data_IF_644760958492
#
_entry.id   IF_644760958492
#
_cell.length_a   1.000
_cell.length_b   1.000
_cell.length_c   1.000
_cell.angle_alpha   90.00
_cell.angle_beta   90.00
_cell.angle_gamma   90.00
#
_symmetry.space_group_name_H-M   'P 1'
#
loop_
_entity.id
_entity.type
_entity.pdbx_description
1 polymer ?
#
# COMPACT_ATOMS: atom_id res chain seq x y z
N UNK A 1 -33.51 -25.54 -11.63
CA UNK A 1 -33.22 -26.35 -10.64
C UNK A 1 -32.33 -25.38 -10.03
N UNK A 2 -32.39 -24.44 -8.68
CA UNK A 2 -31.52 -23.73 -7.98
C UNK A 2 -30.23 -24.88 -7.90
N UNK A 3 -29.28 -24.28 -8.19
CA UNK A 3 -27.54 -25.30 -7.54
C UNK A 3 -27.62 -25.39 -5.80
N UNK A 4 -27.71 -26.24 -5.32
CA UNK A 4 -27.90 -26.20 -3.89
C UNK A 4 -25.87 -25.99 -3.53
N UNK A 5 -26.29 -25.14 -2.80
CA UNK A 5 -25.40 -24.53 -1.86
C UNK A 5 -24.57 -22.79 -2.49
N UNK A 6 -25.23 -22.32 -3.08
CA UNK A 6 -25.11 -20.80 -3.52
C UNK A 6 -25.33 -20.12 -2.16
N UNK A 7 -25.07 -19.24 -1.77
CA UNK A 7 -25.10 -18.05 -0.85
C UNK A 7 -26.45 -17.02 -2.04
N UNK A 8 -27.42 -16.74 -1.06
CA UNK A 8 -27.94 -15.95 -1.70
C UNK A 8 -27.78 -14.62 -1.54
N UNK A 9 -28.13 -13.83 -2.40
CA UNK A 9 -27.55 -12.04 -2.18
C UNK A 9 -28.87 -11.36 -2.25
N UNK A 10 -29.37 -10.05 -1.34
CA UNK A 10 -29.97 -9.45 -2.13
C UNK A 10 -29.61 -8.22 -2.37
N UNK A 11 -30.44 -8.11 -3.96
CA UNK A 11 -30.66 -6.88 -4.86
C UNK A 11 -31.53 -6.26 -4.84
N UNK A 12 -31.39 -5.20 -5.78
CA UNK A 12 -32.65 -4.29 -6.36
C UNK A 12 -32.77 -5.00 -7.93
N UNK A 13 -33.81 -4.99 -8.43
CA UNK A 13 -33.47 -5.15 -9.96
C UNK A 13 -34.04 -3.53 -10.86
N UNK A 14 -33.39 -3.41 -11.85
CA UNK A 14 -34.30 -2.37 -12.54
C UNK A 14 -34.24 -2.87 -14.28
N UNK A 15 -35.76 -2.69 -14.32
CA UNK A 15 -35.95 -2.99 -16.24
C UNK A 15 -35.84 -2.10 -17.13
N UNK A 16 -34.84 -1.43 -16.87
CA UNK A 16 -34.07 -0.43 -17.92
C UNK A 16 -35.25 0.63 -18.73
N UNK A 17 -36.70 0.29 -18.31
CA UNK A 17 -37.85 0.86 -18.94
C UNK A 17 -38.62 2.06 -17.84
N UNK A 18 -38.59 1.45 -17.00
CA UNK A 18 -38.85 2.21 -15.72
C UNK A 18 -37.89 2.48 -14.74
N UNK A 19 -38.04 3.57 -13.73
CA UNK A 19 -37.13 4.02 -12.35
C UNK A 19 -37.46 3.11 -11.21
N UNK A 20 -38.47 1.96 -11.75
CA UNK A 20 -38.58 1.35 -10.13
C UNK A 20 -38.00 0.45 -9.93
N UNK A 21 -37.37 0.16 -8.73
CA UNK A 21 -36.63 -0.44 -7.59
C UNK A 21 -37.26 -1.70 -7.42
N UNK A 22 -37.05 -3.04 -8.21
CA UNK A 22 -37.95 -4.23 -7.96
C UNK A 22 -36.59 -5.17 -6.66
N UNK A 23 -37.56 -5.38 -5.52
CA UNK A 23 -36.48 -6.58 -4.67
C UNK A 23 -36.28 -7.49 -5.64
N UNK A 24 -35.05 -8.37 -5.47
CA UNK A 24 -34.69 -9.43 -5.83
C UNK A 24 -33.59 -10.09 -4.73
N UNK A 25 -33.60 -11.01 -5.34
CA UNK A 25 -32.28 -12.64 -4.61
C UNK A 25 -31.44 -13.39 -5.85
N UNK A 26 -30.58 -12.66 -5.61
CA UNK A 26 -29.23 -13.35 -6.83
C UNK A 26 -28.58 -14.66 -5.90
N UNK A 27 -28.72 -15.71 -6.72
CA UNK A 27 -27.85 -16.55 -6.79
C UNK A 27 -26.38 -16.56 -7.92
N UNK A 28 -25.42 -17.54 -7.50
CA UNK A 28 -23.86 -17.24 -8.17
C UNK A 28 -24.22 -18.66 -9.04
N UNK A 29 -24.28 -18.98 -10.33
CA UNK A 29 -24.16 -20.20 -10.87
C UNK A 29 -22.65 -19.64 -11.24
N UNK A 30 -22.39 -21.43 -12.35
CA UNK A 30 -20.98 -21.14 -13.05
C UNK A 30 -20.82 -20.71 -14.03
N UNK A 31 -21.66 -20.04 -15.00
CA UNK A 31 -21.95 -19.63 -16.17
C UNK A 31 -22.88 -18.18 -16.15
N UNK A 32 -23.74 -18.25 -15.12
CA UNK A 32 -25.02 -17.19 -14.97
C UNK A 32 -25.50 -16.84 -13.49
N UNK A 33 -25.44 -15.77 -13.52
CA UNK A 33 -26.67 -15.19 -12.27
C UNK A 33 -28.28 -15.75 -12.38
N UNK A 34 -28.36 -16.37 -11.74
CA UNK A 34 -30.00 -16.31 -11.46
C UNK A 34 -30.47 -15.49 -10.70
N UNK A 35 -31.39 -14.81 -10.77
CA UNK A 35 -32.17 -13.56 -10.16
C UNK A 35 -33.73 -14.13 -10.17
N UNK A 36 -33.87 -14.03 -8.79
CA UNK A 36 -35.38 -14.29 -8.13
C UNK A 36 -36.19 -12.79 -7.87
N UNK A 37 -37.23 -12.50 -8.44
CA UNK A 37 -37.97 -11.47 -7.79
C UNK A 37 -38.68 -11.64 -7.07
N UNK A 38 -38.70 -10.59 -5.57
CA UNK A 38 -39.63 -11.12 -4.31
C UNK A 38 -40.96 -11.06 -4.74
N UNK A 39 -41.42 -9.62 -5.57
CA UNK A 39 -42.68 -9.88 -5.90
C UNK A 39 -43.94 -10.44 -6.38
N UNK A 40 -43.21 -11.48 -7.52
CA UNK A 40 -43.88 -12.39 -8.52
C UNK A 40 -43.23 -13.40 -8.76
N UNK A 41 -42.15 -14.14 -7.96
CA UNK A 41 -41.68 -15.14 -8.00
C UNK A 41 -41.11 -15.47 -9.31
N UNK A 42 -40.86 -14.41 -10.08
CA UNK A 42 -40.32 -14.46 -11.48
C UNK A 42 -38.83 -14.79 -11.40
N UNK A 43 -38.41 -15.96 -11.69
CA UNK A 43 -36.70 -16.27 -11.86
C UNK A 43 -36.11 -16.47 -13.36
N UNK A 44 -35.42 -15.58 -13.40
CA UNK A 44 -34.62 -15.83 -14.89
C UNK A 44 -33.21 -15.90 -14.69
N UNK A 45 -32.28 -16.10 -15.86
CA UNK A 45 -30.84 -16.02 -15.66
C UNK A 45 -30.02 -14.71 -16.80
N UNK A 46 -29.47 -14.23 -15.86
CA UNK A 46 -28.32 -13.15 -16.90
C UNK A 46 -27.04 -14.04 -17.06
N UNK A 47 -26.69 -14.57 -18.09
CA UNK A 47 -25.42 -14.69 -18.70
C UNK A 47 -23.88 -14.25 -18.37
N UNK A 48 -22.94 -14.91 -17.50
CA UNK A 48 -22.19 -14.10 -17.08
C UNK A 48 -21.32 -13.11 -18.01
N UNK A 49 -21.42 -13.75 -19.45
CA UNK A 49 -20.78 -13.13 -20.47
C UNK A 49 -21.16 -12.13 -20.99
N UNK A 50 -22.92 -11.65 -20.45
CA UNK A 50 -23.58 -10.61 -21.27
C UNK A 50 -23.80 -9.49 -19.72
N UNK A 51 -23.14 -9.69 -18.75
CA UNK A 51 -22.60 -9.09 -17.66
C UNK A 51 -21.41 -7.74 -17.82
N UNK A 52 -21.89 -6.69 -17.64
CA UNK A 52 -20.96 -6.05 -17.34
C UNK A 52 -21.02 -5.13 -15.73
N UNK A 53 -20.00 -4.76 -15.13
CA UNK A 53 -19.59 -4.03 -14.48
C UNK A 53 -20.01 -2.63 -14.72
N UNK A 54 -20.66 -1.79 -14.00
CA UNK A 54 -20.82 -0.43 -14.87
C UNK A 54 -20.35 0.86 -13.55
N UNK A 55 -20.62 0.31 -12.06
CA UNK A 55 -20.22 0.53 -10.79
C UNK A 55 -20.19 -0.08 -9.84
N UNK A 56 -19.67 0.11 -8.46
CA UNK A 56 -19.38 -0.46 -7.61
C UNK A 56 -17.43 -0.78 -7.22
N UNK A 57 -16.98 0.49 -8.47
CA UNK A 57 -15.40 0.89 -7.78
C UNK A 57 -14.58 1.13 -7.20
N UNK A 58 -15.80 1.71 -6.05
CA UNK A 58 -15.05 1.97 -5.09
C UNK A 58 -15.91 1.45 -3.54
N UNK A 59 -15.12 1.25 -2.44
CA UNK A 59 -15.99 0.95 -1.12
C UNK A 59 -17.30 1.91 -0.55
N UNK A 60 -18.04 0.96 -0.14
CA UNK A 60 -19.24 1.58 0.08
C UNK A 60 -20.13 2.11 -1.11
N UNK A 61 -19.98 2.19 -2.52
CA UNK A 61 -20.55 1.97 -3.41
C UNK A 61 -21.35 0.74 -3.96
N UNK A 62 -22.73 0.49 -4.24
CA UNK A 62 -23.44 -0.52 -5.06
C UNK A 62 -23.02 -1.04 -5.79
N UNK A 63 -22.62 -2.38 -5.90
CA UNK A 63 -22.41 -3.28 -7.34
C UNK A 63 -23.39 -2.95 -8.26
N UNK A 64 -23.31 -2.32 -9.20
CA UNK A 64 -24.10 -2.53 -10.28
C UNK A 64 -23.65 -3.02 -11.44
N UNK A 65 -24.29 -4.14 -11.68
CA UNK A 65 -24.20 -5.25 -13.07
C UNK A 65 -25.21 -4.81 -13.84
N UNK A 66 -25.09 -4.64 -15.02
CA UNK A 66 -25.68 -4.45 -16.07
C UNK A 66 -25.99 -5.72 -17.74
N UNK A 67 -27.06 -5.10 -18.13
CA UNK A 67 -26.77 -6.09 -19.22
C UNK A 67 -27.64 -5.61 -20.00
N UNK A 68 -27.33 -5.84 -21.30
CA UNK A 68 -27.90 -4.71 -22.83
C UNK A 68 -27.40 -3.96 -23.03
N UNK A 69 -28.36 -2.75 -24.04
CA UNK A 69 -27.11 -1.71 -24.96
C UNK A 69 -28.59 -0.76 -24.31
N UNK A 70 -29.03 -0.25 -25.38
CA UNK A 70 -29.46 0.96 -24.96
C UNK A 70 -30.15 1.32 -23.95
N UNK A 71 -31.34 0.16 -23.72
CA UNK A 71 -32.31 0.16 -22.77
C UNK A 71 -31.72 -1.14 -21.50
N UNK A 72 -30.77 -0.58 -20.67
CA UNK A 72 -29.56 -1.82 -20.04
C UNK A 72 -31.09 -2.41 -18.81
N UNK A 73 -30.86 -3.29 -18.78
CA UNK A 73 -31.11 -4.08 -17.65
C UNK A 73 -29.80 -3.62 -16.21
N UNK A 74 -30.37 -3.46 -15.15
CA UNK A 74 -29.28 -3.19 -13.94
C UNK A 74 -29.94 -4.13 -12.58
N UNK A 75 -28.88 -4.51 -12.33
CA UNK A 75 -28.62 -5.14 -10.64
C UNK A 75 -28.15 -4.60 -9.62
N UNK A 76 -28.64 -4.18 -8.48
CA UNK A 76 -27.85 -3.56 -7.47
C UNK A 76 -27.68 -4.42 -6.29
N UNK A 77 -26.54 -4.63 -5.89
CA UNK A 77 -25.98 -5.61 -5.11
C UNK A 77 -25.24 -4.78 -3.65
N UNK A 78 -25.95 -4.15 -2.52
CA UNK A 78 -25.01 -3.28 -1.64
C UNK A 78 -24.30 -4.23 -1.01
N UNK A 79 -23.74 -5.42 -1.32
CA UNK A 79 -22.65 -6.30 -0.24
C UNK A 79 -21.39 -6.75 -1.71
N UNK A 80 -20.55 -5.54 -0.87
CA UNK A 80 -19.14 -5.89 -2.03
C UNK A 80 -18.99 -7.55 -1.72
N UNK A 81 -18.70 -8.44 -0.58
CA UNK A 81 -18.50 -9.54 -0.48
C UNK A 81 -18.84 -10.68 -1.85
N UNK A 82 -20.05 -10.01 -2.82
CA UNK A 82 -20.28 -10.50 -3.88
C UNK A 82 -19.43 -10.93 -4.90
N UNK A 83 -18.70 -9.88 -4.77
CA UNK A 83 -17.90 -9.65 -6.68
C UNK A 83 -16.74 -11.09 -5.98
N UNK A 84 -16.89 -10.86 -4.50
CA UNK A 84 -15.56 -11.85 -4.32
C UNK A 84 -15.94 -13.81 -4.40
N UNK A 85 -17.21 -13.74 -3.91
CA UNK A 85 -17.62 -15.14 -4.26
C UNK A 85 -18.53 -15.18 -5.89
N UNK A 86 -18.48 -14.38 -6.80
CA UNK A 86 -19.04 -14.80 -8.09
C UNK A 86 -17.29 -15.13 -8.23
N UNK A 87 -16.28 -14.35 -8.12
CA UNK A 87 -15.32 -15.15 -8.63
C UNK A 87 -14.79 -16.31 -8.38
N UNK A 88 -15.08 -16.50 -7.15
CA UNK A 88 -14.92 -17.65 -6.90
C UNK A 88 -15.56 -19.16 -6.93
N UNK A 89 -16.84 -18.44 -7.69
CA UNK A 89 -17.96 -19.82 -8.30
C UNK A 89 -17.79 -19.52 -9.85
N UNK A 90 -17.06 -18.50 -10.14
CA UNK A 90 -16.71 -18.68 -11.89
C UNK A 90 -15.54 -17.99 -12.05
N UNK A 91 -14.35 -18.29 -12.01
CA UNK A 91 -13.01 -17.80 -12.20
C UNK A 91 -12.49 -17.52 -13.39
N UNK A 92 -13.38 -18.13 -14.77
CA UNK A 92 -13.28 -18.07 -16.21
C UNK A 92 -14.13 -16.80 -16.69
N UNK A 93 -15.38 -16.61 -15.66
CA UNK A 93 -15.79 -14.92 -16.27
C UNK A 93 -15.46 -14.08 -15.38
N UNK A 94 -15.06 -14.26 -14.11
CA UNK A 94 -14.48 -13.30 -13.30
C UNK A 94 -12.91 -12.44 -14.07
N UNK A 95 -12.44 -13.15 -14.92
CA UNK A 95 -11.68 -12.34 -15.49
C UNK A 95 -12.07 -11.03 -15.90
N UNK A 96 -13.81 -10.42 -16.07
CA UNK A 96 -14.27 -9.56 -16.61
C UNK A 96 -14.60 -8.61 -15.37
N UNK A 97 -14.31 -8.92 -14.13
CA UNK A 97 -15.07 -8.09 -13.58
C UNK A 97 -14.04 -7.46 -12.53
N UNK A 98 -14.17 -6.19 -11.97
CA UNK A 98 -12.60 -5.51 -11.48
C UNK A 98 -12.51 -5.56 -9.71
N UNK A 99 -11.45 -5.81 -9.13
CA UNK A 99 -11.27 -6.51 -8.22
C UNK A 99 -11.13 -5.25 -6.86
N UNK A 100 -11.86 -4.86 -6.52
CA UNK A 100 -11.93 -3.83 -5.05
C UNK A 100 -10.53 -3.80 -4.08
N UNK A 101 -10.44 -5.33 -3.39
CA UNK A 101 -9.57 -5.78 -2.71
C UNK A 101 -7.94 -5.96 -3.01
N UNK A 102 -7.83 -6.46 -4.22
CA UNK A 102 -6.52 -6.01 -4.52
C UNK A 102 -5.58 -4.77 -4.09
N UNK A 103 -6.32 -3.66 -4.63
CA UNK A 103 -5.64 -1.95 -4.73
C UNK A 103 -5.76 -2.12 -3.08
N UNK A 104 -6.12 -2.61 -2.25
CA UNK A 104 -6.12 -2.53 -0.47
C UNK A 104 -4.59 -3.10 -0.06
N UNK A 105 -4.77 -4.27 -0.27
CA UNK A 105 -4.01 -4.91 0.08
C UNK A 105 -2.38 -4.54 -0.73
N UNK A 106 -2.13 -4.27 -2.08
CA UNK A 106 -0.89 -3.29 -2.63
C UNK A 106 -0.91 -1.78 -1.52
N UNK A 107 -2.32 -0.98 -1.40
CA UNK A 107 -1.72 0.03 -0.34
C UNK A 107 -1.00 -0.18 0.49
N UNK A 108 -1.70 -1.18 1.66
CA UNK A 108 -1.27 -1.31 2.69
C UNK A 108 0.38 -2.31 2.80
N UNK A 109 0.49 -2.79 1.73
CA UNK A 109 1.91 -3.41 1.32
C UNK A 109 2.69 -1.84 1.14
N UNK A 110 2.68 -0.77 0.27
CA UNK A 110 3.13 0.30 -0.31
C UNK A 110 3.29 0.97 1.33
N UNK A 111 2.15 1.00 2.09
CA UNK A 111 2.55 1.73 3.39
C UNK A 111 3.51 1.11 4.53
N UNK A 112 4.02 -0.63 4.54
CA UNK A 112 4.13 -1.48 5.00
C UNK A 112 6.25 -1.23 4.41
N UNK A 113 5.96 -1.16 3.55
CA UNK A 113 7.28 -0.81 2.64
C UNK A 113 7.96 0.69 3.18
N UNK A 114 7.33 1.57 2.74
CA UNK A 114 7.33 2.75 3.25
C UNK A 114 8.10 3.02 4.56
N UNK A 115 7.51 2.57 5.92
CA UNK A 115 7.47 2.00 6.96
C UNK A 115 9.20 1.38 7.23
N UNK A 116 9.53 0.07 6.33
CA UNK A 116 10.33 -0.63 6.79
C UNK A 116 11.87 0.05 6.21
N UNK A 117 11.51 1.47 4.94
CA UNK A 117 12.46 2.12 4.60
C UNK A 117 13.01 3.05 5.11
N UNK A 118 11.85 3.61 5.86
CA UNK A 118 12.61 4.76 7.38
C UNK A 118 13.16 3.91 8.38
N UNK A 119 12.62 3.08 8.79
CA UNK A 119 12.86 1.80 9.72
C UNK A 119 15.01 1.69 9.53
N UNK A 120 15.16 0.95 8.46
CA UNK A 120 16.20 0.73 7.84
C UNK A 120 17.26 1.92 7.78
N UNK A 121 16.68 3.31 7.26
CA UNK A 121 17.26 4.26 7.04
C UNK A 121 18.13 4.82 8.24
N UNK A 122 16.80 5.14 9.54
CA UNK A 122 17.17 5.04 11.00
C UNK A 122 17.94 3.93 11.40
N UNK A 123 17.78 2.85 11.52
CA UNK A 123 18.69 1.87 11.79
C UNK A 123 20.26 1.95 11.72
N UNK A 124 20.32 1.90 9.74
CA UNK A 124 21.85 2.46 9.15
C UNK A 124 22.19 3.65 10.42
N UNK A 125 21.67 4.79 9.97
CA UNK A 125 22.31 6.24 10.59
C UNK A 125 22.73 5.86 11.95
N UNK A 126 22.50 5.74 12.60
CA UNK A 126 22.42 5.12 14.33
C UNK A 126 23.49 4.25 14.72
N UNK A 127 23.40 3.34 14.04
CA UNK A 127 24.57 2.35 13.90
C UNK A 127 25.50 2.00 12.79
N UNK A 128 25.48 2.36 11.72
CA UNK A 128 26.36 2.38 10.73
C UNK A 128 27.29 3.51 10.44
N UNK A 129 26.93 4.50 11.26
CA UNK A 129 27.73 5.61 11.52
C UNK A 129 28.68 5.26 12.55
N UNK A 130 28.69 4.84 13.76
CA UNK A 130 29.29 4.43 14.70
C UNK A 130 30.40 3.24 14.22
N UNK A 131 30.08 2.14 13.56
CA UNK A 131 30.69 0.81 13.48
C UNK A 131 31.63 1.94 12.71
N UNK A 132 31.02 2.78 11.54
CA UNK A 132 32.27 3.23 10.49
C UNK A 132 33.07 4.06 10.70
N UNK A 133 32.92 4.72 12.14
CA UNK A 133 33.88 5.49 12.82
C UNK A 133 34.68 4.61 13.27
N UNK A 134 34.67 3.45 13.84
CA UNK A 134 35.86 2.56 14.82
C UNK A 134 36.31 2.22 14.20
N UNK A 135 35.73 1.34 12.97
CA UNK A 135 36.94 0.80 11.75
C UNK A 135 37.53 1.98 11.64
N UNK A 136 37.52 3.28 10.66
CA UNK A 136 37.60 4.35 10.52
C UNK A 136 39.33 4.83 11.59
N UNK A 137 38.80 4.71 12.58
CA UNK A 137 39.59 5.66 13.98
C UNK A 137 40.72 4.22 14.12
N UNK A 138 40.74 3.00 14.13
CA UNK A 138 41.59 2.10 13.69
C UNK A 138 42.75 1.96 12.88
N UNK A 139 42.53 2.62 11.59
CA UNK A 139 43.24 2.69 10.69
C UNK A 139 43.42 4.33 9.95
N UNK A 140 43.05 4.98 10.78
CA UNK A 140 43.56 6.35 10.87
C UNK A 140 45.30 6.44 11.49
N UNK A 141 46.34 6.49 10.66
CA UNK A 141 47.54 7.07 11.00
C UNK A 141 48.04 8.23 11.54
N UNK A 142 49.10 8.21 12.61
CA UNK A 142 49.49 9.48 13.62
C UNK A 142 49.97 10.16 12.69
N UNK A 143 50.70 10.43 11.87
CA UNK A 143 51.19 10.84 10.67
C UNK A 143 50.35 11.92 10.31
N UNK A 144 48.55 11.38 9.87
CA UNK A 144 47.59 12.42 9.66
C UNK A 144 46.99 13.17 10.16
N UNK A 145 47.20 12.78 11.64
CA UNK A 145 46.88 14.04 12.58
C UNK A 145 47.56 14.83 12.75
N UNK A 146 49.02 14.54 12.73
CA UNK A 146 49.63 15.46 12.95
C UNK A 146 50.05 16.47 11.94
N UNK A 147 50.22 16.08 11.10
CA UNK A 147 49.99 17.09 9.48
C UNK A 147 48.41 18.02 9.44
N UNK A 148 47.44 17.34 10.01
CA UNK A 148 46.22 18.09 10.50
C UNK A 148 46.54 18.56 11.58
N UNK A 149 47.33 18.65 12.67
CA UNK A 149 47.73 19.61 13.37
C UNK A 149 47.98 20.74 13.29
N UNK A 150 49.55 20.45 12.81
CA UNK A 150 50.59 21.60 12.23
C UNK A 150 49.93 22.95 11.57
N UNK A 151 48.78 21.99 10.15
CA UNK A 151 48.15 22.63 9.49
C UNK A 151 47.13 23.95 10.21
N UNK A 152 46.13 23.00 11.02
CA UNK A 152 45.74 24.08 12.17
C UNK A 152 46.28 24.85 12.83
N UNK A 153 47.16 24.68 13.37
CA UNK A 153 48.30 25.32 14.29
C UNK A 153 48.76 26.54 13.65
N UNK A 154 49.40 26.49 12.11
CA UNK A 154 49.96 27.31 11.28
C UNK A 154 48.45 28.71 11.17
N UNK A 155 47.42 28.25 11.00
CA UNK A 155 46.29 29.19 11.05
C UNK A 155 45.77 29.96 12.49
N UNK A 156 45.58 29.03 13.00
CA UNK A 156 44.60 28.94 14.50
C UNK A 156 45.68 30.21 14.96
N UNK A 157 47.02 29.91 15.00
CA UNK A 157 48.41 30.18 15.94
C UNK A 157 49.14 30.75 14.92
N UNK A 158 49.48 31.54 14.78
CA UNK A 158 50.78 31.55 13.74
C UNK A 158 51.89 31.88 14.64
N UNK A 159 53.09 31.71 13.93
CA UNK A 159 54.47 31.99 15.30
C UNK A 159 54.05 33.71 15.63
N UNK A 160 54.07 34.32 14.71
CA UNK A 160 54.25 35.98 15.23
C UNK A 160 52.89 36.46 15.87
N UNK A 161 51.75 35.25 16.48
CA UNK A 161 50.87 35.72 17.34
C UNK A 161 50.76 34.42 18.92
N UNK A 162 51.95 33.91 18.70
CA UNK A 162 51.61 32.94 20.04
C UNK A 162 52.56 33.73 20.97
N UNK A 163 51.98 33.43 22.14
CA UNK A 163 52.33 33.99 23.64
C UNK A 163 54.04 33.19 23.71
N UNK A 164 55.05 33.43 23.60
CA UNK A 164 56.25 33.16 24.06
C UNK A 164 56.45 33.83 25.27
N UNK A 165 56.14 33.17 26.63
CA UNK A 165 56.81 33.39 27.67
C UNK A 165 57.17 32.37 28.05
N UNK A 166 58.60 32.78 28.83
CA UNK A 166 59.48 31.67 28.88
C UNK A 166 59.45 31.34 30.32
N UNK A 167 58.74 32.24 31.68
CA UNK A 167 58.85 31.80 32.56
C UNK A 167 57.32 30.65 32.41
N UNK A 168 55.94 31.11 31.67
CA UNK A 168 55.25 30.00 31.47
C UNK A 168 55.59 28.58 30.68
N UNK A 169 56.64 28.74 29.90
CA UNK A 169 57.32 27.29 29.26
C UNK A 169 58.14 26.86 30.17
N UNK A 170 59.17 27.41 31.24
CA UNK A 170 59.91 26.48 32.31
C UNK A 170 58.69 26.24 33.14
N UNK A 171 57.45 26.40 33.67
CA UNK A 171 56.58 25.24 34.57
C UNK A 171 56.06 24.56 33.54
N UNK A 172 55.78 24.42 32.60
CA UNK A 172 54.98 23.51 31.76
C UNK A 172 56.10 22.59 31.73
N UNK A 173 57.09 22.69 31.30
CA UNK A 173 58.48 21.55 31.37
C UNK A 173 58.56 20.72 32.61
N UNK A 174 58.62 21.40 33.56
CA UNK A 174 58.14 21.41 35.62
C UNK A 174 57.63 20.19 35.29
N UNK A 175 55.83 20.04 34.89
CA UNK A 175 55.01 19.30 35.26
C UNK A 175 55.16 18.48 33.68
N UNK A 176 55.28 18.42 32.80
CA UNK A 176 55.75 17.17 31.81
C UNK A 176 56.89 16.10 32.12
N UNK A 177 58.26 16.91 32.46
CA UNK A 177 59.20 15.67 32.94
C UNK A 177 59.06 15.13 34.12
#
# INVERSE_FOLDING_TARGET
>A
MPVPGGRVWDAHYLDGLTPVRRAARVTIGQAALEITLAERGVSFRWPLAQVRQTQGFREGEQVRLERGGDLAQALLIGDVAFLSALRAAAPDAARAFHDPRRRRLRAGLAGLAAVAAVALGAGLHVWGVRAVAAIGAARVPAAWEVALGETAMAQLAPPSRRCADPERQRRIDEITG
#
